data_IF_196558617823
#
_entry.id   IF_196558617823
#
_cell.length_a   1.000
_cell.length_b   1.000
_cell.length_c   1.000
_cell.angle_alpha   90.00
_cell.angle_beta   90.00
_cell.angle_gamma   90.00
#
_symmetry.space_group_name_H-M   'P 1'
#
loop_
_entity.id
_entity.type
_entity.pdbx_description
1 polymer ?
#
# COMPACT_ATOMS: atom_id res chain seq x y z
N UNK A 1 -0.10 16.78 12.07
CA UNK A 1 -0.20 17.81 11.08
C UNK A 1 -1.49 17.43 10.39
N UNK A 2 -2.47 17.80 9.49
CA UNK A 2 -3.47 17.81 8.92
C UNK A 2 -3.29 17.21 7.18
N UNK A 3 -2.85 15.99 6.87
CA UNK A 3 -2.63 15.32 5.82
C UNK A 3 -3.82 15.61 4.92
N UNK A 4 -4.06 16.03 3.83
CA UNK A 4 -5.22 16.02 2.86
C UNK A 4 -5.31 14.61 2.43
N UNK A 5 -6.28 13.39 3.67
CA UNK A 5 -6.72 12.69 4.02
C UNK A 5 -7.86 12.03 2.57
N UNK A 6 -8.94 13.29 2.72
CA UNK A 6 -9.72 12.99 1.47
C UNK A 6 -9.05 13.29 0.43
N UNK A 7 -8.56 13.61 -0.09
CA UNK A 7 -7.47 13.71 -1.50
C UNK A 7 -7.36 12.50 -1.61
N UNK A 8 -6.36 12.43 -0.60
CA UNK A 8 -6.04 10.82 -0.38
C UNK A 8 -6.34 9.55 -0.90
N UNK A 9 -7.77 9.56 0.03
CA UNK A 9 -8.90 8.33 0.11
C UNK A 9 -9.41 8.80 -1.48
N UNK A 10 -10.10 9.76 -2.00
CA UNK A 10 -10.47 9.42 -3.32
C UNK A 10 -9.76 9.86 -4.49
N UNK A 11 -7.76 9.53 -3.95
CA UNK A 11 -7.29 8.61 -5.20
C UNK A 11 -7.19 7.19 -4.96
N UNK A 12 -7.32 6.36 -4.00
CA UNK A 12 -7.43 5.43 -3.62
C UNK A 12 -8.59 4.75 -4.44
N UNK A 13 -9.86 5.49 -3.86
CA UNK A 13 -11.27 5.18 -4.52
C UNK A 13 -11.30 5.30 -6.16
N UNK A 14 -10.43 6.27 -6.74
CA UNK A 14 -10.58 6.18 -8.00
C UNK A 14 -9.72 5.17 -8.61
N UNK A 15 -8.32 4.33 -7.93
CA UNK A 15 -7.77 3.50 -8.66
C UNK A 15 -8.84 2.02 -8.62
N UNK A 16 -9.29 2.11 -7.01
CA UNK A 16 -9.96 1.06 -6.82
C UNK A 16 -11.48 0.38 -8.09
N UNK A 17 -11.85 2.27 -7.96
CA UNK A 17 -13.20 1.74 -8.64
C UNK A 17 -12.74 1.55 -10.50
N UNK A 18 -11.43 2.13 -11.01
CA UNK A 18 -11.13 1.34 -12.34
C UNK A 18 -10.92 0.08 -12.26
N UNK A 19 -10.19 -0.47 -11.07
CA UNK A 19 -9.98 -2.48 -11.04
C UNK A 19 -11.27 -2.73 -11.10
N UNK A 20 -12.14 -2.11 -10.24
CA UNK A 20 -13.46 -2.79 -10.31
C UNK A 20 -13.85 -2.72 -11.41
N UNK A 21 -14.39 -1.83 -12.56
CA UNK A 21 -14.66 -1.51 -13.77
C UNK A 21 -14.18 -2.81 -15.02
N UNK A 22 -12.65 -3.15 -14.60
CA UNK A 22 -11.84 -4.10 -15.48
C UNK A 22 -12.39 -5.37 -15.01
N UNK A 23 -12.15 -5.49 -13.49
CA UNK A 23 -12.67 -6.52 -13.13
C UNK A 23 -14.07 -7.50 -13.70
N UNK A 24 -15.02 -6.35 -13.96
CA UNK A 24 -16.41 -6.58 -14.56
C UNK A 24 -15.99 -6.86 -15.68
N UNK A 25 -15.43 -6.55 -16.43
CA UNK A 25 -14.99 -6.54 -18.05
C UNK A 25 -14.78 -8.29 -18.40
N UNK A 26 -13.20 -8.47 -17.62
CA UNK A 26 -12.58 -9.51 -17.33
C UNK A 26 -13.54 -11.03 -16.90
N UNK A 27 -14.83 -10.45 -16.16
CA UNK A 27 -15.94 -11.44 -16.03
C UNK A 27 -16.70 -12.12 -16.65
N UNK A 28 -16.99 -11.05 -17.43
CA UNK A 28 -18.00 -10.79 -18.73
C UNK A 28 -17.24 -12.29 -20.15
N UNK A 29 -15.83 -11.73 -19.95
CA UNK A 29 -14.96 -12.35 -21.36
C UNK A 29 -14.70 -14.06 -21.08
N UNK A 30 -14.29 -13.72 -19.43
CA UNK A 30 -13.93 -15.41 -18.92
C UNK A 30 -14.71 -16.17 -17.96
N UNK A 31 -14.75 -17.30 -17.87
CA UNK A 31 -15.88 -18.07 -17.25
C UNK A 31 -14.82 -19.03 -16.15
N UNK A 32 -13.49 -19.32 -16.44
CA UNK A 32 -12.67 -20.00 -14.88
C UNK A 32 -12.84 -18.88 -14.00
N UNK A 33 -13.09 -19.11 -12.89
CA UNK A 33 -12.70 -18.24 -11.82
C UNK A 33 -11.19 -18.22 -11.35
N UNK A 34 -10.81 -19.05 -11.76
CA UNK A 34 -9.54 -18.78 -11.28
C UNK A 34 -8.49 -18.02 -12.05
N UNK A 35 -9.00 -17.90 -13.71
CA UNK A 35 -8.31 -17.34 -14.25
C UNK A 35 -8.79 -15.76 -14.14
N UNK A 36 -10.06 -15.88 -13.43
CA UNK A 36 -10.15 -14.25 -13.39
C UNK A 36 -9.83 -13.64 -12.64
N UNK A 37 -9.58 -14.28 -11.42
CA UNK A 37 -8.93 -14.36 -10.06
C UNK A 37 -7.46 -13.78 -10.47
N UNK A 38 -6.95 -14.61 -11.17
CA UNK A 38 -5.49 -14.47 -11.63
C UNK A 38 -5.13 -12.85 -12.58
N UNK A 39 -5.82 -12.94 -13.42
CA UNK A 39 -6.45 -11.69 -13.87
C UNK A 39 -5.95 -10.64 -13.46
N UNK A 40 -7.09 -10.59 -12.64
CA UNK A 40 -7.55 -9.39 -11.42
C UNK A 40 -6.43 -8.52 -10.71
N UNK A 41 -5.65 -10.23 -10.41
CA UNK A 41 -4.45 -10.03 -8.90
C UNK A 41 -3.57 -9.18 -9.54
N UNK A 42 -3.31 -9.68 -11.28
CA UNK A 42 -2.21 -9.08 -12.02
C UNK A 42 -2.03 -7.90 -12.17
N UNK A 43 -3.88 -7.12 -12.99
CA UNK A 43 -3.92 -6.06 -13.13
C UNK A 43 -4.46 -5.11 -12.11
N UNK A 44 -4.36 -5.24 -10.50
CA UNK A 44 -4.57 -4.86 -9.73
C UNK A 44 -2.68 -4.59 -8.65
N UNK A 45 -2.11 -5.24 -8.79
CA UNK A 45 -0.73 -5.27 -8.30
C UNK A 45 -0.02 -4.10 -9.42
N UNK A 46 0.00 -4.30 -10.74
CA UNK A 46 0.36 -3.43 -11.73
C UNK A 46 -0.06 -2.06 -12.06
N UNK A 47 -1.34 -1.53 -11.29
CA UNK A 47 -2.13 -0.95 -11.35
C UNK A 47 -2.22 0.23 -10.13
N UNK A 48 -2.02 -0.68 -8.32
CA UNK A 48 -1.51 -0.11 -7.66
C UNK A 48 0.21 0.18 -7.53
N UNK A 49 0.97 -0.84 -8.00
CA UNK A 49 2.36 -0.42 -7.97
C UNK A 49 2.71 1.40 -8.57
N UNK A 50 2.21 1.43 -9.56
CA UNK A 50 2.24 2.47 -9.97
C UNK A 50 1.80 3.17 -9.42
N UNK A 51 0.32 3.21 -8.76
CA UNK A 51 -0.48 4.31 -8.24
C UNK A 51 0.36 4.91 -6.99
N UNK A 52 0.76 3.78 -6.17
CA UNK A 52 1.51 3.99 -4.58
C UNK A 52 2.42 4.58 -5.02
N UNK A 53 3.12 4.92 -5.71
CA UNK A 53 4.76 5.59 -6.23
C UNK A 53 4.11 7.24 -6.05
N UNK A 54 3.14 7.56 -7.07
CA UNK A 54 2.36 8.56 -7.05
C UNK A 54 2.05 8.96 -5.10
N UNK A 55 1.17 8.14 -4.71
CA UNK A 55 0.63 8.63 -3.31
C UNK A 55 1.67 8.82 -2.62
N UNK A 56 2.92 8.02 -2.41
CA UNK A 56 4.11 8.38 -1.24
C UNK A 56 4.43 9.87 -1.92
N UNK A 57 5.05 9.74 -3.53
CA UNK A 57 5.20 11.42 -3.76
C UNK A 57 4.60 12.68 -3.47
N UNK A 58 3.25 12.23 -3.27
CA UNK A 58 2.30 13.30 -2.55
C UNK A 58 2.17 13.42 -1.38
N UNK A 59 2.38 12.24 -0.61
CA UNK A 59 2.36 11.95 0.71
C UNK A 59 3.65 13.07 1.50
N UNK A 60 5.00 12.43 0.80
CA UNK A 60 5.91 13.45 1.14
C UNK A 60 5.39 15.01 0.86
N UNK A 61 5.50 15.52 0.10
CA UNK A 61 5.28 16.62 -0.63
C UNK A 61 4.55 17.52 -0.09
N UNK A 62 3.17 17.06 0.45
CA UNK A 62 2.16 17.88 1.42
C UNK A 62 2.71 18.00 3.07
N UNK A 63 3.14 16.84 3.41
CA UNK A 63 3.62 16.77 4.42
C UNK A 63 4.90 17.57 4.76
N UNK A 64 6.03 17.45 3.77
CA UNK A 64 7.03 18.90 3.82
C UNK A 64 6.94 20.04 4.26
N UNK A 65 5.57 20.46 2.88
CA UNK A 65 5.50 21.70 3.26
C UNK A 65 4.55 22.08 3.78
N UNK A 66 3.77 21.47 5.00
CA UNK A 66 3.13 21.28 6.19
C UNK A 66 4.89 21.69 7.29
N UNK A 67 5.20 20.56 7.27
CA UNK A 67 6.33 21.04 8.24
C UNK A 67 7.51 22.34 8.35
N UNK A 68 7.36 22.41 7.02
CA UNK A 68 8.12 23.96 6.74
C UNK A 68 7.48 25.18 6.92
N UNK A 69 5.99 25.04 7.35
CA UNK A 69 5.18 25.66 7.84
C UNK A 69 5.12 26.31 9.33
N UNK A 70 5.49 25.30 9.82
CA UNK A 70 5.77 25.17 11.43
C UNK A 70 6.72 26.45 12.02
N UNK A 71 6.50 27.02 12.84
CA UNK A 71 7.62 27.82 13.01
C UNK A 71 8.83 27.94 13.47
N UNK A 72 9.38 26.47 13.76
CA UNK A 72 10.82 25.83 14.43
C UNK A 72 11.44 25.66 13.11
N UNK A 73 10.62 25.57 12.15
CA UNK A 73 11.71 25.43 10.92
C UNK A 73 11.42 26.68 9.98
N UNK A 74 10.74 27.76 10.26
CA UNK A 74 11.32 28.57 9.35
C UNK A 74 12.42 29.42 9.01
N UNK A 75 13.36 29.49 10.33
CA UNK A 75 14.49 29.62 9.80
C UNK A 75 15.32 28.71 8.83
N UNK A 76 16.44 29.73 8.28
CA UNK A 76 16.97 28.62 6.88
C UNK A 76 17.80 27.70 7.56
N UNK A 77 18.25 27.75 9.03
CA UNK A 77 19.18 26.85 9.71
C UNK A 77 18.63 25.08 10.15
N UNK A 78 16.77 25.39 10.13
CA UNK A 78 16.05 24.45 10.85
C UNK A 78 15.61 23.58 9.96
N UNK A 79 15.21 24.56 8.55
CA UNK A 79 14.75 23.97 7.28
C UNK A 79 15.91 23.39 6.54
N UNK A 80 17.33 23.55 6.88
CA UNK A 80 18.55 22.82 5.95
C UNK A 80 18.01 21.09 6.76
N UNK A 81 18.47 21.43 8.47
CA UNK A 81 18.43 20.37 9.36
C UNK A 81 17.07 19.12 9.04
N UNK A 82 16.39 19.67 8.70
CA UNK A 82 14.99 18.63 8.02
C UNK A 82 15.38 18.17 6.60
N UNK A 83 15.50 18.95 5.70
CA UNK A 83 16.13 18.59 4.27
C UNK A 83 17.11 17.71 4.46
N UNK A 84 18.77 17.74 5.00
CA UNK A 84 19.14 16.71 5.36
C UNK A 84 18.85 15.18 5.89
N UNK A 85 17.81 15.16 7.01
CA UNK A 85 17.14 14.21 6.92
C UNK A 85 16.62 12.80 6.17
N UNK A 86 16.81 14.23 5.19
CA UNK A 86 16.60 12.90 4.04
C UNK A 86 14.84 12.12 3.35
N UNK A 87 14.01 12.11 4.44
CA UNK A 87 12.76 11.11 4.72
C UNK A 87 12.58 10.88 3.51
N UNK A 88 12.62 11.31 2.37
CA UNK A 88 11.84 11.11 0.79
C UNK A 88 12.81 9.88 0.86
N UNK A 89 14.04 9.28 0.82
CA UNK A 89 14.57 8.80 0.54
C UNK A 89 14.68 7.17 1.34
N UNK A 90 14.60 7.72 2.39
CA UNK A 90 14.03 6.39 4.02
C UNK A 90 12.91 5.86 3.13
N UNK A 91 11.43 6.70 3.06
CA UNK A 91 10.21 6.04 2.68
C UNK A 91 10.46 5.19 1.11
N UNK A 92 11.45 5.82 0.30
CA UNK A 92 11.47 5.07 -1.13
C UNK A 92 12.42 3.70 -0.79
N UNK A 93 13.25 3.54 0.54
CA UNK A 93 13.79 2.17 0.15
C UNK A 93 12.75 1.81 1.01
N UNK A 94 12.27 1.45 1.88
CA UNK A 94 11.34 0.70 2.88
C UNK A 94 10.00 -0.05 1.73
N UNK A 95 10.01 0.93 0.44
CA UNK A 95 8.94 0.12 -0.28
C UNK A 95 9.45 -0.23 -2.16
N UNK A 96 9.48 -1.13 -2.78
CA UNK A 96 9.89 -1.55 -3.71
C UNK A 96 8.58 -1.24 -4.48
N UNK A 97 8.82 -0.09 -5.44
CA UNK A 97 7.82 -0.14 -6.87
C UNK A 97 7.69 -0.77 -7.86
N UNK A 98 8.30 -1.81 -7.97
CA UNK A 98 8.43 -3.02 -9.29
C UNK A 98 6.91 -3.37 -9.73
N UNK A 99 7.00 -3.18 -10.76
CA UNK A 99 5.79 -4.06 -11.61
C UNK A 99 6.17 -5.35 -12.11
N UNK A 100 5.67 -6.40 -11.47
CA UNK A 100 5.18 -7.56 -11.90
C UNK A 100 4.99 -8.34 -13.20
N UNK A 101 5.95 -9.00 -13.80
CA UNK A 101 5.36 -9.81 -14.85
C UNK A 101 4.12 -10.47 -14.47
N UNK A 102 4.32 -11.06 -13.89
CA UNK A 102 3.29 -12.52 -12.97
C UNK A 102 3.51 -12.51 -11.61
N UNK A 103 2.03 -12.77 -10.63
CA UNK A 103 2.09 -12.87 -9.80
C UNK A 103 1.70 -14.51 -9.55
N UNK A 104 2.16 -14.80 -8.19
CA UNK A 104 1.86 -16.07 -7.19
C UNK A 104 1.47 -15.59 -6.24
N UNK A 105 0.25 -15.64 -5.72
CA UNK A 105 -0.32 -15.54 -4.52
C UNK A 105 -0.16 -16.31 -3.48
N UNK A 106 0.17 -17.13 -3.95
CA UNK A 106 0.43 -18.56 -2.60
C UNK A 106 1.86 -17.99 -1.96
N UNK A 107 3.07 -17.97 -3.09
CA UNK A 107 4.38 -17.14 -2.38
C UNK A 107 4.36 -15.92 -1.73
N UNK A 108 3.39 -15.22 -2.38
CA UNK A 108 3.34 -13.57 -1.99
C UNK A 108 2.63 -13.86 -0.22
N UNK A 109 1.38 -14.79 -0.26
CA UNK A 109 1.40 -15.16 1.08
C UNK A 109 2.51 -15.73 2.01
N UNK A 110 2.97 -16.86 1.25
CA UNK A 110 4.17 -16.96 2.37
C UNK A 110 5.33 -15.91 2.85
N UNK A 111 5.15 -14.97 1.68
CA UNK A 111 6.43 -13.84 1.50
C UNK A 111 5.82 -13.56 2.83
N UNK A 112 4.36 -12.89 3.11
CA UNK A 112 3.77 -11.89 4.28
C UNK A 112 4.04 -12.60 5.46
N UNK A 113 3.87 -14.28 5.29
CA UNK A 113 3.93 -14.83 6.56
C UNK A 113 5.71 -14.68 7.04
N UNK A 114 6.94 -14.88 5.96
CA UNK A 114 8.00 -14.44 6.73
C UNK A 114 8.14 -13.04 7.00
N UNK A 115 7.37 -12.31 6.75
CA UNK A 115 7.64 -10.85 7.47
C UNK A 115 6.85 -10.67 8.52
N UNK A 116 5.98 -11.27 8.83
CA UNK A 116 4.94 -11.22 10.23
C UNK A 116 6.01 -11.96 10.90
N UNK A 117 6.45 -13.58 10.89
CA UNK A 117 7.71 -13.81 11.77
C UNK A 117 8.93 -13.03 12.29
N UNK A 118 9.35 -12.45 11.11
CA UNK A 118 10.59 -11.36 11.24
C UNK A 118 10.32 -10.15 11.99
N UNK A 119 9.13 -10.16 12.08
CA UNK A 119 8.24 -8.31 12.93
C UNK A 119 8.26 -7.16 11.95
N UNK A 120 8.69 -7.45 10.40
CA UNK A 120 9.21 -6.44 9.67
C UNK A 120 7.22 -6.10 9.08
N UNK A 121 6.67 -6.79 9.94
CA UNK A 121 4.81 -6.20 9.53
C UNK A 121 3.89 -7.07 10.74
N UNK A 122 3.23 -6.61 10.98
CA UNK A 122 2.14 -6.96 12.10
C UNK A 122 0.64 -7.21 11.43
N UNK A 123 0.09 -8.41 11.59
CA UNK A 123 -1.52 -8.78 10.89
C UNK A 123 -2.15 -8.65 12.01
N UNK A 124 -3.38 -7.85 11.48
CA UNK A 124 -4.55 -8.20 12.52
C UNK A 124 -5.59 -8.16 11.86
N UNK A 125 -6.13 -9.75 11.70
CA UNK A 125 -6.90 -10.17 10.97
C UNK A 125 -6.61 -10.34 9.18
N UNK A 126 -7.30 -9.67 8.10
CA UNK A 126 -6.74 -9.61 6.53
C UNK A 126 -5.89 -8.27 6.69
N UNK A 127 -5.35 -7.20 7.72
CA UNK A 127 -5.06 -6.01 7.52
C UNK A 127 -3.17 -6.50 7.51
N UNK A 128 -2.23 -5.68 6.91
CA UNK A 128 -0.89 -6.14 7.04
C UNK A 128 -0.84 -4.31 7.30
N UNK A 129 0.08 -4.32 8.71
CA UNK A 129 0.69 -2.83 8.70
C UNK A 129 2.40 -2.91 9.21
N UNK A 130 2.99 -1.88 8.74
CA UNK A 130 4.86 -1.62 8.35
C UNK A 130 5.15 -1.33 9.73
N UNK A 131 6.33 -2.35 10.28
CA UNK A 131 7.17 -1.85 11.15
C UNK A 131 8.11 -0.62 10.45
N UNK A 132 8.04 0.53 10.14
CA UNK A 132 8.98 0.91 9.18
C UNK A 132 10.17 1.57 9.84
N UNK A 133 10.70 1.03 11.20
CA UNK A 133 11.41 0.97 11.68
C UNK A 133 12.61 0.11 11.25
N UNK A 134 12.04 -0.62 10.23
CA UNK A 134 12.78 -1.91 9.97
C UNK A 134 13.47 -1.55 8.63
N UNK A 135 14.85 -1.93 8.21
CA UNK A 135 15.12 -1.93 6.89
C UNK A 135 15.11 -3.13 5.78
N UNK A 136 14.09 -3.55 5.71
CA UNK A 136 13.52 -4.67 4.93
C UNK A 136 12.37 -4.36 3.90
N UNK A 137 13.20 -4.18 2.49
CA UNK A 137 12.25 -3.13 1.37
C UNK A 137 11.42 -4.34 1.32
N UNK A 138 9.65 -3.76 1.31
CA UNK A 138 8.68 -5.04 0.80
C UNK A 138 8.19 -4.24 -0.36
N UNK A 139 7.78 -5.22 -1.47
CA UNK A 139 7.57 -5.18 -2.36
C UNK A 139 5.94 -5.09 -2.33
N UNK A 140 5.05 -3.86 -3.14
CA UNK A 140 3.98 -3.35 -3.10
C UNK A 140 2.99 -4.52 -3.65
N UNK A 141 3.68 -4.93 -4.91
CA UNK A 141 2.61 -6.17 -5.73
C UNK A 141 2.96 -7.20 -4.71
N UNK A 142 3.98 -8.08 -3.68
CA UNK A 142 3.72 -8.76 -2.89
C UNK A 142 2.75 -8.58 -2.12
N UNK A 143 2.32 -7.43 -1.16
CA UNK A 143 1.27 -7.44 -0.31
C UNK A 143 -0.09 -7.33 -0.68
N UNK A 144 -0.51 -6.79 -2.34
CA UNK A 144 -1.40 -6.96 -3.72
C UNK A 144 -1.61 -8.44 -3.05
N UNK A 145 -0.83 -8.76 -4.21
CA UNK A 145 -0.75 -10.57 -4.41
C UNK A 145 -0.92 -11.40 -3.43
N UNK A 146 -0.77 -11.08 -1.88
CA UNK A 146 -0.43 -12.31 -0.67
C UNK A 146 -2.28 -11.69 -0.17
N UNK A 147 -3.06 -10.42 -0.14
CA UNK A 147 -4.36 -10.31 -0.25
C UNK A 147 -4.94 -11.00 -0.91
N UNK A 148 -5.15 -11.37 -2.01
CA UNK A 148 -5.72 -12.61 -2.45
C UNK A 148 -5.84 -13.75 -2.05
N UNK A 149 -4.57 -14.19 -1.73
CA UNK A 149 -3.65 -15.43 -1.22
C UNK A 149 -4.81 -15.93 0.30
N UNK A 150 -4.79 -14.57 1.09
CA UNK A 150 -5.42 -14.48 2.77
C UNK A 150 -6.97 -14.96 1.78
N UNK A 151 -7.59 -13.93 0.86
CA UNK A 151 -9.01 -13.91 0.64
C UNK A 151 -9.21 -15.53 0.26
N UNK A 152 -8.84 -15.68 -0.82
CA UNK A 152 -8.91 -17.24 -1.44
C UNK A 152 -8.96 -18.31 -0.09
N UNK A 153 -7.55 -18.40 0.82
CA UNK A 153 -7.39 -19.28 1.65
C UNK A 153 -8.67 -19.55 2.64
N UNK A 154 -9.85 -18.71 3.26
CA UNK A 154 -10.67 -18.48 3.93
C UNK A 154 -11.74 -18.83 3.36
N UNK A 155 -11.80 -19.22 2.25
CA UNK A 155 -13.33 -20.21 1.28
C UNK A 155 -12.60 -21.41 0.98
N UNK A 156 -13.90 -22.19 1.16
CA UNK A 156 -13.77 -23.73 1.09
C UNK A 156 -13.76 -24.29 -0.16
N UNK A 157 -14.42 -23.38 -1.05
CA UNK A 157 -14.67 -23.96 -2.63
C UNK A 157 -14.84 -22.47 -3.46
N UNK A 158 -14.01 -22.31 -5.00
CA UNK A 158 -14.61 -21.11 -5.52
C UNK A 158 -15.18 -21.93 -6.55
N UNK A 159 -16.36 -21.72 -6.86
CA UNK A 159 -16.49 -22.77 -8.43
C UNK A 159 -17.68 -22.50 -9.14
N UNK A 160 -18.36 -21.38 -8.50
CA UNK A 160 -19.63 -20.34 -8.95
C UNK A 160 -19.27 -19.12 -9.83
N UNK A 161 -20.03 -18.50 -10.78
CA UNK A 161 -19.61 -17.12 -11.28
C UNK A 161 -20.06 -16.09 -9.83
N UNK A 162 -20.93 -16.08 -8.81
CA UNK A 162 -21.46 -15.45 -7.76
C UNK A 162 -20.68 -15.71 -7.25
N UNK A 163 -20.18 -16.81 -6.61
CA UNK A 163 -18.91 -17.17 -5.90
C UNK A 163 -17.70 -16.18 -6.28
N UNK A 164 -17.21 -15.95 -7.33
CA UNK A 164 -16.17 -15.63 -7.54
C UNK A 164 -16.63 -13.60 -7.47
N UNK A 165 -17.39 -12.95 -8.10
CA UNK A 165 -17.62 -11.89 -8.22
C UNK A 165 -17.45 -11.18 -6.24
N UNK A 166 -18.27 -12.37 -5.38
CA UNK A 166 -17.98 -12.06 -4.07
C UNK A 166 -16.82 -11.85 -3.58
N UNK A 167 -15.81 -12.90 -4.28
CA UNK A 167 -14.72 -13.14 -3.95
C UNK A 167 -13.68 -11.64 -4.65
N UNK A 168 -13.92 -11.39 -5.63
CA UNK A 168 -13.84 -9.85 -5.85
C UNK A 168 -13.57 -9.23 -5.26
N UNK A 169 -14.72 -8.49 -4.61
CA UNK A 169 -15.52 -7.45 -4.16
C UNK A 169 -14.66 -7.86 -2.98
N UNK A 170 -14.66 -8.43 -1.91
CA UNK A 170 -13.75 -8.71 -0.74
C UNK A 170 -12.90 -8.52 -0.95
N UNK A 171 -11.70 -8.99 -1.74
CA UNK A 171 -10.35 -8.63 -2.49
C UNK A 171 -10.15 -7.04 -2.59
N UNK A 172 -11.15 -6.45 -3.28
CA UNK A 172 -10.49 -5.03 -3.38
C UNK A 172 -11.40 -3.83 -2.63
N UNK A 173 -11.78 -4.75 -1.26
CA UNK A 173 -12.62 -4.25 -0.07
C UNK A 173 -11.13 -4.36 0.56
N UNK A 174 -10.49 -5.37 0.97
CA UNK A 174 -9.44 -5.51 1.56
C UNK A 174 -8.15 -5.09 1.10
N UNK A 175 -8.09 -4.56 -0.37
CA UNK A 175 -6.97 -4.04 -0.60
C UNK A 175 -7.35 -2.62 -0.47
N UNK A 176 -8.53 -1.75 -1.08
CA UNK A 176 -8.73 -0.22 -0.30
C UNK A 176 -8.12 -0.39 1.35
N UNK A 177 -8.67 -1.19 2.02
CA UNK A 177 -8.34 -0.91 3.61
C UNK A 177 -7.03 -0.77 3.63
N UNK A 178 -6.19 -2.04 3.45
CA UNK A 178 -4.49 -1.75 3.24
C UNK A 178 -4.01 -0.41 2.41
N UNK A 179 -4.55 -0.26 1.43
CA UNK A 179 -3.86 0.91 1.29
C UNK A 179 -4.04 1.93 2.24
N UNK A 180 -5.00 2.71 2.51
CA UNK A 180 -5.30 3.55 3.72
C UNK A 180 -4.29 3.19 4.84
N UNK A 181 -4.53 1.81 5.60
CA UNK A 181 -3.60 1.48 6.88
C UNK A 181 -2.02 1.58 6.46
N UNK A 182 -1.44 1.40 5.10
CA UNK A 182 -0.34 1.85 4.56
C UNK A 182 -0.33 3.37 4.24
N UNK A 183 -0.83 4.42 3.86
CA UNK A 183 -1.09 5.82 4.45
C UNK A 183 -1.31 5.95 5.65
N UNK A 184 -1.40 5.37 6.62
CA UNK A 184 -1.33 5.92 7.66
C UNK A 184 -0.03 5.68 8.41
N UNK A 185 0.59 4.43 7.84
CA UNK A 185 2.11 3.91 8.76
C UNK A 185 3.25 5.01 7.91
N UNK A 186 2.91 5.49 6.75
CA UNK A 186 4.06 6.22 6.25
C UNK A 186 3.84 7.83 6.98
N UNK A 187 2.31 8.10 7.24
CA UNK A 187 1.87 9.64 7.90
C UNK A 187 2.80 9.59 9.16
N UNK A 188 2.71 8.39 10.20
CA UNK A 188 3.16 8.10 11.09
C UNK A 188 4.97 7.86 11.40
N UNK A 189 5.20 7.33 10.33
CA UNK A 189 6.68 7.43 10.06
C UNK A 189 7.35 8.49 10.26
N UNK A 190 6.72 9.70 8.86
CA UNK A 190 7.19 10.90 8.55
C UNK A 190 7.29 12.06 9.89
N UNK A 191 6.34 11.75 10.62
CA UNK A 191 5.93 12.46 11.60
C UNK A 191 6.84 12.12 12.89
N UNK A 192 7.29 11.29 13.23
CA UNK A 192 8.47 10.17 14.11
C UNK A 192 9.57 11.23 13.58
N UNK A 193 10.25 11.27 12.40
CA UNK A 193 11.09 11.37 11.91
C UNK A 193 11.42 12.93 11.89
N UNK A 194 10.11 13.78 11.66
CA UNK A 194 10.34 14.96 12.09
C UNK A 194 10.31 15.57 13.62
N UNK A 195 10.17 14.67 14.38
CA UNK A 195 10.39 15.19 15.60
C UNK A 195 11.86 14.36 16.43
N UNK A 196 11.89 13.13 15.62
CA UNK A 196 13.82 12.88 15.61
C UNK A 196 14.43 14.58 15.51
N UNK A 197 14.22 14.95 13.75
CA UNK A 197 15.18 16.17 13.83
C UNK A 197 14.70 17.35 15.00
N UNK A 198 13.35 17.71 14.95
CA UNK A 198 12.88 19.00 16.27
C UNK A 198 14.17 18.58 17.80
N UNK A 199 14.14 17.19 18.40
CA UNK A 199 14.95 16.86 18.89
C UNK A 199 16.48 17.39 19.15
N UNK A 200 17.04 17.67 17.59
CA UNK A 200 18.48 17.58 17.40
C UNK A 200 18.45 19.14 17.25
N UNK A 201 17.23 20.31 16.98
CA UNK A 201 17.45 21.27 16.90
C UNK A 201 18.27 22.39 18.10
#
# INVERSE_FOLDING_TARGET
>A
MLTNRDALEKSIDKAINGIQEKANTISLEESDCKVVLDKICNYTAQKLTIESKTILASIYTNLSQQTLKVDIFQNSKNASAFYSRDIRSELSKKFTFEVPKEINYKEAKDTIKALEVSGAIIIVGSVVSFNMKMIIPVAISVIIAGIMGFVISNKSSIGSKEKCSEVIDKYLIEVKRQMMVWIDDIVKYYDNCVEEVKKNL
#
